data_IF_111681968153
#
_entry.id   IF_111681968153
#
_cell.length_a   1.000
_cell.length_b   1.000
_cell.length_c   1.000
_cell.angle_alpha   90.00
_cell.angle_beta   90.00
_cell.angle_gamma   90.00
#
_symmetry.space_group_name_H-M   'P 1'
#
loop_
_entity.id
_entity.type
_entity.pdbx_description
1 polymer ?
#
# COMPACT_ATOMS: atom_id res chain seq x y z
N UNK A 1 -74.54 -26.00 9.32
CA UNK A 1 -73.63 -25.60 9.22
C UNK A 1 -72.26 -26.21 8.46
N UNK A 2 -71.93 -25.51 7.41
CA UNK A 2 -71.71 -26.14 6.28
C UNK A 2 -70.16 -25.57 6.41
N UNK A 3 -69.00 -26.51 6.87
CA UNK A 3 -68.04 -25.84 6.60
C UNK A 3 -66.86 -26.12 5.41
N UNK A 4 -67.15 -24.92 4.85
CA UNK A 4 -66.48 -25.11 3.24
C UNK A 4 -64.80 -25.10 3.87
N UNK A 5 -64.20 -26.23 3.68
CA UNK A 5 -62.89 -26.83 3.93
C UNK A 5 -62.24 -25.78 2.15
N UNK A 6 -61.17 -25.16 2.48
CA UNK A 6 -60.77 -24.43 1.63
C UNK A 6 -59.64 -24.48 0.83
N UNK A 7 -59.40 -25.76 0.02
CA UNK A 7 -58.15 -26.84 -0.31
C UNK A 7 -57.22 -25.91 -1.11
N UNK A 8 -57.14 -24.58 -0.64
CA UNK A 8 -55.67 -23.52 -1.26
C UNK A 8 -54.61 -24.02 -1.12
N UNK A 9 -54.20 -25.56 -1.79
CA UNK A 9 -52.68 -25.70 -1.59
C UNK A 9 -51.80 -25.14 -2.61
N UNK A 10 -50.46 -24.66 -2.54
CA UNK A 10 -49.43 -24.73 -3.50
C UNK A 10 -49.25 -25.44 -4.63
N UNK A 11 -49.96 -24.87 -5.64
CA UNK A 11 -48.92 -25.60 -6.98
C UNK A 11 -47.92 -26.21 -7.26
N UNK A 12 -47.45 -27.23 -7.56
CA UNK A 12 -46.01 -27.56 -8.19
C UNK A 12 -45.43 -26.63 -9.02
N UNK A 13 -46.44 -26.03 -9.88
CA UNK A 13 -45.76 -24.49 -10.94
C UNK A 13 -45.24 -23.35 -10.04
N UNK A 14 -46.42 -23.48 -9.21
CA UNK A 14 -45.86 -22.16 -8.41
C UNK A 14 -44.42 -22.18 -7.48
N UNK A 15 -44.22 -23.85 -7.02
CA UNK A 15 -42.95 -24.13 -6.18
C UNK A 15 -42.17 -23.78 -7.36
N UNK A 16 -42.26 -24.60 -8.23
CA UNK A 16 -41.08 -24.34 -9.59
C UNK A 16 -40.20 -22.78 -9.81
N UNK A 17 -41.45 -22.08 -10.25
CA UNK A 17 -41.20 -20.54 -10.45
C UNK A 17 -40.86 -19.87 -9.63
N UNK A 18 -41.34 -20.12 -8.06
CA UNK A 18 -40.57 -19.64 -6.83
C UNK A 18 -39.51 -19.79 -6.64
N UNK A 19 -38.98 -21.29 -6.55
CA UNK A 19 -37.22 -21.46 -6.93
C UNK A 19 -36.49 -20.89 -7.99
N UNK A 20 -37.14 -21.12 -9.19
CA UNK A 20 -36.41 -20.40 -9.95
C UNK A 20 -35.99 -18.84 -9.78
N UNK A 21 -37.51 -17.77 -9.50
CA UNK A 21 -37.05 -16.66 -9.01
C UNK A 21 -35.86 -16.50 -8.34
N UNK A 22 -36.05 -17.42 -7.09
CA UNK A 22 -34.98 -17.33 -5.91
C UNK A 22 -33.53 -17.60 -6.61
N UNK A 23 -33.44 -18.61 -7.54
CA UNK A 23 -32.10 -19.24 -7.98
C UNK A 23 -31.64 -17.55 -8.35
N UNK A 24 -32.69 -16.67 -9.42
CA UNK A 24 -31.93 -14.99 -10.16
C UNK A 24 -31.18 -14.14 -8.91
N UNK A 25 -32.27 -14.14 -7.72
CA UNK A 25 -31.86 -13.55 -7.00
C UNK A 25 -31.26 -13.99 -6.00
N UNK A 26 -30.86 -15.03 -5.56
CA UNK A 26 -29.35 -15.41 -4.94
C UNK A 26 -28.06 -15.19 -5.58
N UNK A 27 -28.45 -15.04 -6.84
CA UNK A 27 -26.86 -15.17 -8.25
C UNK A 27 -26.62 -13.94 -8.47
N UNK A 28 -27.33 -12.97 -8.03
CA UNK A 28 -27.22 -11.37 -8.69
C UNK A 28 -26.62 -11.22 -6.89
N UNK A 29 -27.20 -11.19 -5.84
CA UNK A 29 -27.10 -11.43 -4.68
C UNK A 29 -25.14 -11.48 -4.24
N UNK A 30 -25.28 -12.44 -4.71
CA UNK A 30 -23.64 -13.25 -4.58
C UNK A 30 -23.04 -13.00 -5.68
N UNK A 31 -23.21 -12.55 -6.52
CA UNK A 31 -22.02 -12.07 -7.49
C UNK A 31 -21.60 -10.47 -7.21
N UNK A 32 -22.79 -9.77 -6.39
CA UNK A 32 -22.34 -7.90 -5.85
C UNK A 32 -21.79 -8.71 -4.63
N UNK A 33 -21.94 -9.34 -3.95
CA UNK A 33 -21.50 -9.92 -3.13
C UNK A 33 -19.67 -9.82 -2.66
N UNK A 34 -19.71 -10.86 -3.62
CA UNK A 34 -17.98 -10.97 -4.18
C UNK A 34 -17.59 -10.28 -4.58
N UNK A 35 -18.09 -9.36 -5.94
CA UNK A 35 -17.22 -8.18 -6.43
C UNK A 35 -17.06 -7.38 -5.20
N UNK A 36 -17.91 -6.69 -4.52
CA UNK A 36 -17.77 -6.12 -3.23
C UNK A 36 -16.61 -6.29 -2.35
N UNK A 37 -16.92 -7.77 -1.99
CA UNK A 37 -15.44 -8.19 -1.20
C UNK A 37 -13.90 -7.59 -1.53
N UNK A 38 -14.05 -8.35 -2.78
CA UNK A 38 -13.00 -8.41 -3.64
C UNK A 38 -12.50 -6.64 -3.80
N UNK A 39 -13.42 -6.23 -4.35
CA UNK A 39 -12.79 -4.69 -4.23
C UNK A 39 -12.46 -4.06 -2.96
N UNK A 40 -13.00 -4.10 -1.45
CA UNK A 40 -12.96 -3.81 -0.57
C UNK A 40 -11.30 -4.36 -0.10
N UNK A 41 -11.11 -5.86 0.01
CA UNK A 41 -9.87 -6.64 0.12
C UNK A 41 -8.67 -5.38 -0.53
N UNK A 42 -8.86 -5.15 -1.79
CA UNK A 42 -7.94 -4.48 -3.10
C UNK A 42 -7.71 -2.72 -2.57
N UNK A 43 -9.29 -2.06 -2.23
CA UNK A 43 -8.33 -1.24 -1.57
C UNK A 43 -8.02 -0.80 -0.17
N UNK A 44 -8.30 -2.51 0.36
CA UNK A 44 -7.90 -2.36 1.59
C UNK A 44 -6.37 -2.42 1.31
N UNK A 45 -5.54 -3.52 1.00
CA UNK A 45 -4.44 -3.55 0.40
C UNK A 45 -2.96 -2.24 -0.50
N UNK A 46 -3.99 -1.46 -1.23
CA UNK A 46 -3.49 -0.42 -1.98
C UNK A 46 -3.20 0.75 -0.42
N UNK A 47 -4.28 0.80 0.60
CA UNK A 47 -3.97 1.76 1.53
C UNK A 47 -2.89 1.75 2.36
N UNK A 48 -3.01 0.37 2.58
CA UNK A 48 -1.49 0.24 3.37
C UNK A 48 -0.27 0.54 2.82
N UNK A 49 -0.25 0.30 1.19
CA UNK A 49 0.94 0.38 0.78
C UNK A 49 0.82 1.61 0.78
N UNK A 50 0.27 2.39 0.42
CA UNK A 50 0.05 4.06 0.54
C UNK A 50 0.71 4.77 1.82
N UNK A 51 -0.27 4.06 2.80
CA UNK A 51 0.68 4.26 4.10
C UNK A 51 2.04 4.27 4.18
N UNK A 52 2.28 2.79 3.65
CA UNK A 52 3.72 2.42 3.91
C UNK A 52 5.47 3.57 3.43
N UNK A 53 4.49 4.06 2.28
CA UNK A 53 5.62 4.80 1.06
C UNK A 53 5.30 6.17 1.79
N UNK A 54 4.38 6.65 2.61
CA UNK A 54 3.81 8.13 3.50
C UNK A 54 4.83 7.68 4.50
N UNK A 55 4.73 6.71 5.36
CA UNK A 55 5.31 6.91 6.39
C UNK A 55 6.65 6.80 6.28
N UNK A 56 7.39 5.89 5.09
CA UNK A 56 8.69 5.91 5.07
C UNK A 56 8.93 7.54 4.69
N UNK A 57 8.39 8.04 3.89
CA UNK A 57 8.68 9.22 3.12
C UNK A 57 8.60 10.68 3.75
N UNK A 58 7.74 10.62 4.78
CA UNK A 58 7.76 11.50 6.21
C UNK A 58 8.96 11.18 7.54
N UNK A 59 8.85 10.10 7.51
CA UNK A 59 10.06 9.82 8.11
C UNK A 59 11.22 10.42 7.57
N UNK A 60 11.31 10.01 6.18
CA UNK A 60 13.15 10.76 6.09
C UNK A 60 13.15 12.11 5.97
N UNK A 61 11.82 13.09 5.44
CA UNK A 61 11.62 13.58 5.36
C UNK A 61 12.04 14.72 6.42
N UNK A 62 11.35 14.08 7.73
CA UNK A 62 11.83 14.61 9.07
C UNK A 62 13.22 14.61 9.61
N UNK A 63 13.77 13.65 9.05
CA UNK A 63 15.13 13.35 9.61
C UNK A 63 15.86 14.51 8.80
N UNK A 64 15.95 15.22 7.53
CA UNK A 64 16.56 15.93 6.53
C UNK A 64 15.76 17.57 7.21
N UNK A 65 14.87 17.77 7.55
CA UNK A 65 14.25 19.05 8.16
C UNK A 65 14.89 19.62 9.47
N UNK A 66 15.33 18.32 10.53
CA UNK A 66 16.28 18.45 11.44
C UNK A 66 17.32 19.25 11.51
N UNK A 67 18.05 18.99 10.21
CA UNK A 67 19.15 19.93 10.11
C UNK A 67 20.00 18.84 10.08
N UNK A 68 20.19 17.68 9.97
CA UNK A 68 21.68 17.11 10.33
C UNK A 68 22.97 17.93 9.32
N UNK A 69 24.02 17.19 10.02
CA UNK A 69 25.53 17.43 9.88
C UNK A 69 25.62 17.37 8.23
N UNK A 70 25.50 15.72 8.19
CA UNK A 70 25.87 14.95 7.24
C UNK A 70 25.02 14.23 6.68
N UNK A 71 24.83 14.54 5.15
CA UNK A 71 23.88 13.36 4.62
C UNK A 71 25.18 12.54 3.21
N UNK A 72 24.69 11.56 3.47
CA UNK A 72 25.56 10.63 2.37
C UNK A 72 24.46 9.74 1.57
N UNK A 73 24.22 9.82 0.22
CA UNK A 73 23.89 9.07 -0.67
C UNK A 73 25.04 7.55 -0.96
N UNK A 74 24.27 6.80 -0.69
CA UNK A 74 25.01 5.51 -0.73
C UNK A 74 24.19 4.36 -1.69
N UNK A 75 24.95 3.23 -1.71
CA UNK A 75 24.14 2.29 -2.62
C UNK A 75 24.01 2.48 -4.18
N UNK A 76 24.44 3.19 -5.08
CA UNK A 76 24.30 3.89 -5.99
C UNK A 76 23.08 4.82 -5.98
N UNK A 77 22.42 5.76 -5.17
CA UNK A 77 20.98 6.63 -4.96
C UNK A 77 20.24 5.52 -4.17
N UNK A 78 20.32 4.42 -3.62
CA UNK A 78 18.96 3.35 -2.76
C UNK A 78 19.20 3.48 -1.58
N UNK A 79 20.41 4.03 -1.15
CA UNK A 79 20.32 4.34 0.40
C UNK A 79 20.73 5.54 1.10
N UNK A 80 20.59 5.90 2.10
CA UNK A 80 20.44 7.49 2.86
C UNK A 80 21.54 7.39 4.30
N UNK A 81 22.65 7.67 4.29
CA UNK A 81 23.17 7.66 5.74
C UNK A 81 22.90 9.38 6.64
N UNK A 82 22.08 9.85 7.21
CA UNK A 82 21.87 10.50 7.77
C UNK A 82 22.78 11.04 9.29
N UNK A 83 23.34 11.45 9.60
CA UNK A 83 24.76 11.64 10.97
C UNK A 83 24.66 10.25 11.47
N UNK A 84 25.21 9.06 10.81
CA UNK A 84 25.56 7.79 10.83
C UNK A 84 24.25 6.87 10.92
N UNK A 85 23.05 7.13 10.66
CA UNK A 85 22.19 6.37 10.77
C UNK A 85 21.36 6.29 9.40
N UNK A 86 22.16 4.64 9.33
CA UNK A 86 21.84 4.04 7.71
C UNK A 86 20.12 3.96 7.52
N UNK A 87 19.49 4.54 6.09
CA UNK A 87 17.97 4.46 5.78
C UNK A 87 18.32 3.80 4.52
N UNK A 88 18.15 2.09 4.22
CA UNK A 88 18.24 1.17 2.96
C UNK A 88 17.63 0.60 2.92
N UNK A 89 16.90 0.11 1.78
CA UNK A 89 16.28 -0.33 1.02
C UNK A 89 16.93 -2.03 1.31
N UNK A 90 16.33 -3.02 1.11
CA UNK A 90 16.33 -4.46 0.86
C UNK A 90 15.40 -4.84 -0.09
N UNK A 91 15.89 -4.87 -0.66
CA UNK A 91 15.50 -5.75 -1.91
C UNK A 91 14.54 -6.85 -2.29
N UNK A 92 15.80 -8.08 -1.31
CA UNK A 92 15.15 -9.48 -1.09
C UNK A 92 13.59 -9.12 -0.27
N UNK A 93 13.58 -8.98 0.38
CA UNK A 93 12.47 -8.67 1.53
C UNK A 93 11.36 -7.18 1.33
N UNK A 94 11.71 -6.47 0.51
CA UNK A 94 10.86 -5.19 0.07
C UNK A 94 10.31 -4.30 1.05
N UNK A 95 12.24 -3.65 2.12
CA UNK A 95 11.84 -3.23 3.19
C UNK A 95 12.56 -1.97 3.34
N UNK A 96 12.23 -1.35 3.56
CA UNK A 96 13.03 0.10 4.66
C UNK A 96 13.69 -0.33 5.66
N UNK A 97 15.00 -0.06 6.37
CA UNK A 97 15.45 -0.37 7.41
C UNK A 97 16.37 0.86 7.99
N UNK A 98 16.13 0.98 9.09
CA UNK A 98 16.78 2.07 9.76
C UNK A 98 18.17 0.96 10.48
N UNK A 99 19.76 1.41 11.12
CA UNK A 99 20.38 0.69 10.79
C UNK A 99 21.03 -0.54 9.66
N UNK A 100 22.55 -0.34 10.00
CA UNK A 100 22.92 -1.22 8.97
C UNK A 100 22.41 -2.98 9.30
N UNK A 101 22.42 -3.15 10.54
CA UNK A 101 22.16 -4.26 10.97
C UNK A 101 20.39 -4.91 10.85
N UNK A 102 19.67 -3.94 10.13
CA UNK A 102 18.33 -4.15 9.58
C UNK A 102 17.48 -4.53 10.78
N UNK A 103 17.83 -3.81 11.79
CA UNK A 103 16.93 -4.52 13.34
C UNK A 103 15.74 -3.57 13.29
N UNK A 104 16.00 -2.61 12.66
CA UNK A 104 14.32 -1.51 13.41
C UNK A 104 13.81 -1.34 11.48
N UNK A 105 12.60 -1.90 11.32
CA UNK A 105 12.21 -1.95 10.15
C UNK A 105 11.21 -0.50 10.22
N UNK A 106 11.12 0.13 9.05
CA UNK A 106 10.38 1.42 8.90
C UNK A 106 9.03 1.66 7.96
N UNK A 107 9.12 0.67 6.67
CA UNK A 107 8.06 0.13 5.99
C UNK A 107 8.73 -0.69 5.32
N UNK A 108 7.33 -1.57 5.00
CA UNK A 108 7.46 -2.79 3.97
C UNK A 108 6.44 -2.68 2.76
N UNK A 109 7.44 -3.27 1.71
CA UNK A 109 6.37 -3.59 0.26
C UNK A 109 6.94 -2.41 -0.15
N UNK A 110 7.83 -2.09 -0.06
CA UNK A 110 8.60 -1.03 -0.90
C UNK A 110 9.85 -1.73 -1.96
N UNK A 111 9.57 -1.07 -3.17
CA UNK A 111 10.61 -1.79 -3.96
C UNK A 111 11.58 -1.10 -4.87
N UNK A 112 11.13 -0.14 -4.54
CA UNK A 112 12.14 1.13 -5.54
C UNK A 112 12.20 2.30 -3.98
N UNK A 113 13.73 2.54 -3.87
CA UNK A 113 13.86 3.80 -2.84
C UNK A 113 15.32 3.98 -4.14
N UNK A 114 14.54 5.97 -4.27
CA UNK A 114 16.00 6.83 -4.95
C UNK A 114 16.44 7.76 -4.43
N UNK A 115 17.51 8.54 -4.65
CA UNK A 115 17.79 9.73 -4.08
C UNK A 115 19.05 10.24 -5.01
N UNK A 116 18.28 11.44 -5.60
CA UNK A 116 19.58 12.10 -6.13
C UNK A 116 19.26 12.98 -5.75
N UNK A 117 20.59 13.30 -6.01
CA UNK A 117 21.24 15.10 -5.91
C UNK A 117 21.07 15.64 -7.04
N UNK A 118 20.01 16.96 -7.49
CA UNK A 118 19.85 17.64 -8.10
C UNK A 118 20.37 19.18 -7.52
N UNK A 119 21.14 19.78 -8.95
CA UNK A 119 21.80 21.07 -8.24
C UNK A 119 23.03 21.55 -7.56
N UNK A 120 23.57 20.30 -7.00
CA UNK A 120 24.37 19.97 -5.64
C UNK A 120 23.78 21.01 -4.67
N UNK A 121 22.18 20.64 -4.40
CA UNK A 121 21.95 21.34 -3.30
C UNK A 121 20.31 20.90 -3.07
N UNK A 122 19.59 20.16 -3.94
CA UNK A 122 18.23 19.04 -3.82
C UNK A 122 18.46 18.10 -3.61
N UNK A 123 17.46 17.63 -2.59
CA UNK A 123 17.73 15.83 -2.57
C UNK A 123 16.31 15.50 -3.33
N UNK A 124 16.16 14.89 -4.27
CA UNK A 124 14.72 14.39 -4.71
C UNK A 124 15.26 13.27 -4.20
N UNK A 125 14.30 12.53 -3.61
CA UNK A 125 13.84 11.20 -3.17
C UNK A 125 12.47 10.68 -3.52
N UNK A 126 12.62 9.45 -3.85
CA UNK A 126 11.63 8.78 -4.44
C UNK A 126 11.30 7.64 -3.75
N UNK A 127 9.83 7.04 -3.36
CA UNK A 127 9.70 5.85 -2.75
C UNK A 127 8.88 5.15 -3.38
N UNK A 128 8.46 3.74 -4.01
CA UNK A 128 7.99 3.56 -4.80
C UNK A 128 7.49 1.75 -3.89
N UNK A 129 5.98 1.86 -3.19
CA UNK A 129 5.63 0.65 -3.14
C UNK A 129 4.02 -0.22 -3.84
N UNK A 130 4.63 -1.53 -3.57
CA UNK A 130 3.75 -1.80 -4.56
C UNK A 130 3.64 -3.93 -3.65
N UNK A 131 2.16 -4.37 -4.07
CA UNK A 131 2.09 -5.70 -3.85
C UNK A 131 2.65 -6.58 -4.26
N UNK A 132 3.00 -7.74 -3.18
CA UNK A 132 4.19 -9.26 -3.59
C UNK A 132 3.31 -9.83 -5.30
N UNK A 133 2.25 -9.69 -5.36
CA UNK A 133 1.70 -9.29 -6.51
C UNK A 133 1.89 -9.14 -7.74
N UNK A 134 2.45 -7.80 -7.54
CA UNK A 134 2.77 -6.59 -8.72
C UNK A 134 1.44 -5.70 -8.81
N UNK A 135 0.18 -5.42 -8.34
CA UNK A 135 -0.74 -5.09 -7.66
C UNK A 135 -0.46 -3.67 -7.04
N UNK A 136 -1.02 -2.43 -7.03
CA UNK A 136 -1.46 -1.33 -5.92
C UNK A 136 -0.24 -0.65 -5.78
N UNK A 137 0.38 -0.64 -7.21
CA UNK A 137 1.53 0.60 -7.33
C UNK A 137 1.58 1.66 -6.98
N UNK A 138 2.24 2.18 -5.86
CA UNK A 138 1.83 3.67 -5.23
C UNK A 138 3.29 4.70 -5.09
N UNK A 139 3.73 5.70 -5.79
CA UNK A 139 5.11 6.40 -6.09
C UNK A 139 4.69 7.71 -5.09
N UNK A 140 5.56 8.05 -4.43
CA UNK A 140 5.62 9.21 -3.58
C UNK A 140 7.18 9.53 -3.70
N UNK A 141 7.43 10.97 -5.03
CA UNK A 141 8.73 11.86 -5.00
C UNK A 141 8.28 13.24 -4.33
N UNK A 142 9.24 13.59 -3.96
CA UNK A 142 9.63 14.93 -2.87
C UNK A 142 10.90 15.51 -3.24
N UNK A 143 11.53 16.26 -3.19
CA UNK A 143 12.41 17.75 -3.35
C UNK A 143 12.59 18.38 -2.05
N UNK A 144 13.61 18.38 -1.63
CA UNK A 144 13.96 18.46 0.00
C UNK A 144 15.59 19.82 -0.09
N UNK A 145 15.58 20.25 0.58
CA UNK A 145 16.67 21.37 0.63
C UNK A 145 17.27 21.31 2.30
N UNK A 146 18.11 20.61 2.39
CA UNK A 146 18.44 20.20 3.66
C UNK A 146 19.16 21.46 4.05
N UNK A 147 18.66 21.62 5.52
CA UNK A 147 19.14 22.92 6.26
C UNK A 147 21.01 22.96 6.69
N UNK A 148 21.19 23.11 6.08
CA UNK A 148 23.09 23.47 6.61
C UNK A 148 23.97 22.36 6.48
N UNK A 149 23.49 21.09 6.17
CA UNK A 149 24.01 19.81 5.99
C UNK A 149 25.28 19.41 4.64
N UNK A 150 26.38 19.14 4.79
CA UNK A 150 27.12 18.66 3.97
C UNK A 150 26.81 17.09 3.26
N UNK A 151 26.28 17.22 2.21
CA UNK A 151 25.66 16.08 0.92
C UNK A 151 27.26 15.71 0.26
N UNK A 152 27.05 14.53 0.70
CA UNK A 152 28.26 13.53 0.07
C UNK A 152 27.41 12.35 -1.14
N UNK A 153 27.98 12.14 -2.16
CA UNK A 153 27.81 11.00 -3.22
C UNK A 153 28.77 10.14 -3.47
N UNK A 154 28.31 9.16 -3.05
CA UNK A 154 29.50 7.43 -3.25
C UNK A 154 29.12 6.56 -4.44
#
# INVERSE_FOLDING_TARGET
>A
MVVTKNNNGFTLVELLVTLALLGIVISIYSSLYYSGYKSYKNTQYNIDIEQNVRYAMNYIVNQLDKGPSSINIIDNGHGLVIDGNYIQLDTKDNKIYLDQNRGHEIATNIVEFNVILKNNKVLNIEIVGQNSDGTGRFSLTTDIFPRKSVINVQ
#
